data_IF_737344164141
#
_entry.id   IF_737344164141
#
_cell.length_a   1.000
_cell.length_b   1.000
_cell.length_c   1.000
_cell.angle_alpha   90.00
_cell.angle_beta   90.00
_cell.angle_gamma   90.00
#
_symmetry.space_group_name_H-M   'P 1'
#
loop_
_entity.id
_entity.type
_entity.pdbx_description
1 polymer ?
#
# COMPACT_ATOMS: atom_id res chain seq x y z
N UNK A 1 51.28 -43.50 -6.03
CA UNK A 1 51.52 -42.62 -7.02
C UNK A 1 50.51 -41.96 -7.00
N UNK A 2 51.05 -40.45 -6.42
CA UNK A 2 51.58 -39.14 -6.43
C UNK A 2 50.51 -38.68 -7.33
N UNK A 3 50.00 -36.68 -6.89
CA UNK A 3 50.53 -36.50 -5.41
C UNK A 3 49.55 -35.21 -5.50
N UNK A 4 48.75 -34.73 -4.47
CA UNK A 4 48.57 -33.35 -3.65
C UNK A 4 48.45 -32.00 -4.27
N UNK A 5 47.41 -31.55 -4.20
CA UNK A 5 47.97 -29.89 -3.74
C UNK A 5 46.41 -29.06 -3.64
N UNK A 6 45.75 -29.30 -2.59
CA UNK A 6 45.49 -28.31 -1.08
C UNK A 6 45.79 -27.00 -1.59
N UNK A 7 44.66 -25.68 -1.27
CA UNK A 7 44.90 -24.94 -0.48
C UNK A 7 43.48 -24.02 -0.23
N UNK A 8 43.41 -24.34 0.92
CA UNK A 8 42.75 -23.64 2.24
C UNK A 8 42.89 -22.35 1.88
N UNK A 9 41.57 -21.64 1.86
CA UNK A 9 41.20 -20.49 2.74
C UNK A 9 40.27 -20.40 3.70
N UNK A 10 40.62 -20.45 4.81
CA UNK A 10 40.06 -20.62 6.19
C UNK A 10 40.47 -18.56 6.06
N UNK A 11 39.19 -17.79 6.52
CA UNK A 11 39.40 -16.71 6.65
C UNK A 11 38.33 -16.40 7.80
N UNK A 12 38.80 -16.50 9.09
CA UNK A 12 38.16 -16.00 10.33
C UNK A 12 37.18 -15.24 10.92
N UNK A 13 35.78 -15.83 11.07
CA UNK A 13 34.83 -15.52 12.07
C UNK A 13 35.45 -14.98 13.13
N UNK A 14 35.41 -13.48 12.78
CA UNK A 14 35.55 -12.51 14.53
C UNK A 14 34.16 -12.33 14.50
N UNK A 15 33.71 -13.00 15.86
CA UNK A 15 32.54 -12.21 16.26
C UNK A 15 33.26 -11.21 17.59
N UNK A 16 33.04 -10.16 17.44
CA UNK A 16 33.33 -8.74 18.90
C UNK A 16 32.23 -8.12 18.76
N UNK A 17 31.10 -7.86 19.88
CA UNK A 17 30.10 -6.85 19.97
C UNK A 17 30.28 -5.51 20.31
N UNK A 18 30.26 -4.59 19.59
CA UNK A 18 29.74 -3.01 20.57
C UNK A 18 29.23 -1.97 18.76
N UNK A 19 28.16 -1.24 19.15
CA UNK A 19 27.37 -0.22 19.75
C UNK A 19 27.93 0.91 19.23
N UNK A 20 27.37 1.84 18.45
CA UNK A 20 27.74 3.41 18.24
C UNK A 20 27.99 4.03 17.30
N UNK A 21 27.11 4.71 16.53
CA UNK A 21 27.89 6.51 16.04
C UNK A 21 28.42 6.03 14.72
N UNK A 22 28.30 6.61 13.57
CA UNK A 22 28.87 7.43 12.48
C UNK A 22 28.30 8.51 11.96
N UNK A 23 28.84 9.73 12.15
CA UNK A 23 28.64 10.69 11.30
C UNK A 23 29.65 10.45 10.22
N UNK A 24 29.20 11.28 8.80
CA UNK A 24 30.13 11.77 7.96
C UNK A 24 30.41 12.66 7.38
N UNK A 25 31.21 13.55 7.53
CA UNK A 25 31.53 14.83 6.66
C UNK A 25 31.64 14.34 5.05
N UNK A 26 32.01 15.74 4.33
CA UNK A 26 32.13 15.61 2.86
C UNK A 26 32.59 16.80 2.73
N UNK A 27 33.86 16.99 1.87
CA UNK A 27 34.89 18.16 1.34
C UNK A 27 34.42 18.17 -0.44
N UNK A 28 34.72 19.60 -0.77
CA UNK A 28 34.47 19.97 -2.20
C UNK A 28 35.33 19.22 -3.09
N UNK A 29 35.38 19.39 -4.39
CA UNK A 29 35.95 19.67 -5.81
C UNK A 29 36.08 19.07 -6.74
N UNK A 30 35.41 19.58 -7.64
CA UNK A 30 35.84 19.85 -9.71
C UNK A 30 36.14 18.78 -10.78
N UNK A 31 34.98 18.41 -11.12
CA UNK A 31 35.41 17.59 -12.48
C UNK A 31 36.21 17.72 -13.79
N UNK A 32 36.51 16.57 -14.53
CA UNK A 32 36.05 15.49 -15.29
C UNK A 32 36.64 14.81 -15.38
N UNK A 33 36.22 13.02 -15.53
CA UNK A 33 36.61 12.48 -16.56
C UNK A 33 35.98 11.04 -16.94
N UNK A 34 35.47 10.82 -18.19
CA UNK A 34 34.65 9.81 -18.54
C UNK A 34 34.96 8.12 -18.10
N UNK A 35 34.12 7.38 -18.16
CA UNK A 35 33.73 5.95 -18.39
C UNK A 35 33.36 4.88 -17.75
N UNK A 36 32.15 4.39 -17.92
CA UNK A 36 31.71 2.77 -17.41
C UNK A 36 30.60 3.01 -16.36
N UNK A 37 29.48 2.67 -16.51
CA UNK A 37 28.08 2.54 -15.87
C UNK A 37 28.30 1.21 -14.99
N UNK A 38 28.28 1.18 -13.76
CA UNK A 38 27.70 0.62 -12.61
C UNK A 38 27.04 1.05 -11.57
N UNK A 39 25.98 1.14 -10.88
CA UNK A 39 25.36 1.38 -9.93
C UNK A 39 24.55 2.19 -9.56
N UNK A 40 23.44 2.24 -9.17
CA UNK A 40 22.11 3.51 -8.60
C UNK A 40 22.47 3.80 -7.39
N UNK A 41 23.29 4.94 -7.17
CA UNK A 41 23.19 6.05 -6.65
C UNK A 41 22.20 6.74 -5.79
N UNK A 42 21.65 6.64 -4.51
CA UNK A 42 20.28 7.61 -4.17
C UNK A 42 20.81 8.50 -3.92
N UNK A 43 20.54 9.47 -4.59
CA UNK A 43 20.93 11.24 -3.99
C UNK A 43 19.50 11.24 -3.08
N UNK A 44 20.19 11.55 -1.53
CA UNK A 44 19.72 12.42 -0.96
C UNK A 44 19.91 13.79 -0.71
N UNK A 45 19.05 14.88 -0.97
CA UNK A 45 18.75 15.86 -0.78
C UNK A 45 18.36 16.52 0.68
N UNK A 46 18.70 16.45 1.68
CA UNK A 46 17.88 17.53 2.69
C UNK A 46 18.05 18.94 2.67
N UNK A 47 16.91 19.56 2.65
CA UNK A 47 17.01 20.95 2.46
C UNK A 47 16.60 21.45 3.90
N UNK A 48 17.89 21.81 4.99
CA UNK A 48 17.17 22.66 6.08
C UNK A 48 16.83 23.99 5.85
N UNK A 49 16.01 24.53 5.78
CA UNK A 49 15.62 25.88 5.73
C UNK A 49 15.12 26.02 7.34
N UNK A 50 16.22 26.91 7.62
CA UNK A 50 15.83 27.98 8.87
C UNK A 50 15.51 29.28 8.38
N UNK A 51 14.05 29.74 8.95
CA UNK A 51 14.47 31.50 8.26
C UNK A 51 15.34 31.89 9.41
N UNK A 52 16.10 33.09 8.79
CA UNK A 52 16.58 34.43 9.55
C UNK A 52 18.06 33.66 10.42
N UNK A 53 19.03 34.33 9.61
CA UNK A 53 20.13 35.31 10.51
C UNK A 53 20.97 34.88 9.52
N UNK A 54 21.60 35.76 8.72
CA UNK A 54 22.96 36.41 8.07
C UNK A 54 23.75 36.37 9.46
N UNK A 55 25.20 35.67 8.88
CA UNK A 55 26.28 35.71 9.65
C UNK A 55 27.48 36.45 8.29
N UNK A 56 27.21 37.63 8.55
CA UNK A 56 28.71 38.55 8.42
C UNK A 56 29.81 38.21 8.83
N UNK A 57 30.96 37.86 8.22
CA UNK A 57 32.33 38.82 8.80
C UNK A 57 32.76 38.12 10.05
N UNK A 58 34.23 37.60 9.45
CA UNK A 58 35.62 37.92 10.16
C UNK A 58 36.55 36.35 10.49
N UNK A 59 37.89 36.27 10.47
CA UNK A 59 38.67 35.75 11.04
C UNK A 59 38.75 35.64 12.15
N UNK A 60 38.81 34.83 13.19
CA UNK A 60 38.98 34.62 14.91
C UNK A 60 38.42 33.65 15.78
N UNK A 61 38.90 33.05 16.31
CA UNK A 61 39.05 32.22 17.39
C UNK A 61 37.65 31.53 17.76
N UNK A 62 37.20 30.13 17.55
CA UNK A 62 36.00 30.19 18.74
C UNK A 62 36.73 29.30 19.64
N UNK A 63 35.97 29.97 20.76
CA UNK A 63 36.41 28.75 22.50
C UNK A 63 35.16 29.35 22.73
N UNK A 64 34.82 28.32 23.30
CA UNK A 64 33.69 27.40 23.92
C UNK A 64 32.96 26.86 23.94
N UNK A 65 32.70 25.46 24.97
CA UNK A 65 31.81 24.09 25.25
C UNK A 65 30.53 25.38 25.49
N UNK A 66 29.33 24.40 24.50
CA UNK A 66 27.95 24.42 24.78
C UNK A 66 27.44 22.97 25.05
N UNK A 67 27.29 22.80 26.69
CA UNK A 67 26.20 21.75 27.05
C UNK A 67 25.65 21.88 25.63
N UNK A 68 24.95 20.18 25.25
CA UNK A 68 23.73 19.84 24.63
C UNK A 68 23.08 19.16 25.87
N UNK A 69 21.91 19.97 25.67
CA UNK A 69 20.92 19.58 26.56
C UNK A 69 20.40 18.34 25.62
N UNK A 70 20.09 17.22 26.28
CA UNK A 70 19.29 15.57 25.58
C UNK A 70 18.06 16.07 25.40
N UNK A 71 17.58 16.86 24.65
CA UNK A 71 15.74 17.07 24.40
C UNK A 71 16.13 15.35 23.68
N UNK A 72 14.91 14.24 24.25
CA UNK A 72 14.54 13.36 23.58
C UNK A 72 14.16 13.54 22.33
N UNK A 73 14.78 13.49 21.27
CA UNK A 73 13.99 13.44 19.84
C UNK A 73 12.60 12.69 20.09
N UNK A 74 11.60 12.87 19.74
CA UNK A 74 10.56 12.52 19.48
C UNK A 74 10.52 12.80 17.76
N UNK A 75 10.82 11.23 17.35
CA UNK A 75 11.03 10.89 15.77
C UNK A 75 9.80 10.67 15.51
N UNK A 76 9.48 12.14 14.56
CA UNK A 76 7.62 11.96 14.17
C UNK A 76 8.44 12.63 12.87
N UNK A 77 8.80 12.30 11.77
CA UNK A 77 9.03 12.19 10.58
C UNK A 77 8.46 11.38 9.60
N UNK A 78 7.12 11.64 8.93
CA UNK A 78 6.52 10.69 8.01
C UNK A 78 7.78 10.03 7.05
N UNK A 79 8.17 9.24 6.75
CA UNK A 79 9.26 8.70 6.15
C UNK A 79 8.57 8.94 4.70
N UNK A 80 8.63 9.72 3.25
CA UNK A 80 8.61 9.41 2.42
C UNK A 80 9.90 8.98 1.00
N UNK A 81 9.11 8.07 0.59
CA UNK A 81 9.92 7.77 -0.28
C UNK A 81 9.60 7.96 -2.21
N UNK A 82 9.99 8.36 -3.17
CA UNK A 82 9.90 8.99 -4.12
C UNK A 82 10.27 7.97 -5.06
N UNK A 83 9.52 7.13 -6.24
CA UNK A 83 10.22 6.51 -7.21
C UNK A 83 9.87 7.31 -8.60
N UNK A 84 10.91 7.72 -8.98
CA UNK A 84 10.94 8.56 -10.32
C UNK A 84 10.34 7.54 -11.63
N UNK A 85 11.03 6.54 -11.08
CA UNK A 85 10.00 5.45 -12.81
C UNK A 85 8.70 5.12 -12.99
N UNK A 86 8.22 5.07 -11.85
CA UNK A 86 6.74 5.33 -11.42
C UNK A 86 5.84 6.33 -11.31
N UNK A 87 6.85 7.80 -11.17
CA UNK A 87 6.07 8.54 -10.49
C UNK A 87 5.28 8.43 -9.33
N UNK A 88 5.62 7.58 -8.46
CA UNK A 88 4.67 7.34 -7.16
C UNK A 88 5.79 7.79 -6.10
N UNK A 89 4.38 8.28 -5.33
CA UNK A 89 5.53 8.53 -3.67
C UNK A 89 4.68 7.87 -2.40
N UNK A 90 5.50 6.88 -1.74
CA UNK A 90 5.62 6.17 -0.68
C UNK A 90 5.12 6.82 0.78
N UNK A 91 4.61 7.14 1.37
CA UNK A 91 4.26 7.38 2.42
C UNK A 91 4.05 6.75 3.11
N UNK A 92 4.99 6.31 4.57
CA UNK A 92 4.87 5.52 5.49
C UNK A 92 3.57 6.05 6.11
N UNK A 93 2.85 5.12 6.82
CA UNK A 93 1.81 5.34 7.51
C UNK A 93 1.57 4.24 8.81
N UNK A 94 1.83 4.93 9.85
CA UNK A 94 1.27 4.16 11.10
C UNK A 94 2.35 3.62 12.10
N UNK A 95 2.75 2.33 12.28
CA UNK A 95 3.47 1.85 12.87
C UNK A 95 3.38 0.38 11.99
N UNK A 96 4.76 -0.44 12.25
CA UNK A 96 4.99 -1.80 11.46
C UNK A 96 4.40 -2.20 12.22
N UNK A 97 3.50 -3.33 10.84
CA UNK A 97 2.88 -4.33 11.40
C UNK A 97 3.21 -5.58 12.13
N UNK A 98 2.90 -5.90 13.12
CA UNK A 98 3.69 -7.33 13.72
C UNK A 98 5.40 -7.34 13.73
N UNK A 99 5.83 -6.10 13.63
CA UNK A 99 7.42 -6.11 13.35
C UNK A 99 7.92 -6.31 12.10
N UNK A 100 7.16 -6.69 11.38
CA UNK A 100 7.62 -7.49 9.76
C UNK A 100 6.93 -6.85 8.85
N UNK A 101 6.16 -5.81 9.16
CA UNK A 101 5.44 -5.39 7.56
C UNK A 101 5.66 -3.84 7.91
N UNK A 102 5.97 -2.76 7.32
CA UNK A 102 5.58 -1.43 7.04
C UNK A 102 4.43 -1.15 5.91
N UNK A 103 3.71 -0.57 6.21
CA UNK A 103 2.20 -0.04 5.81
C UNK A 103 2.81 1.31 4.82
N UNK A 104 2.05 1.58 3.62
CA UNK A 104 2.69 2.77 3.10
C UNK A 104 1.22 2.91 1.90
N UNK A 105 0.79 4.71 1.98
CA UNK A 105 -0.52 4.60 0.89
C UNK A 105 1.08 5.42 0.09
N UNK A 106 -0.22 5.28 -0.99
CA UNK A 106 0.65 5.72 -2.86
C UNK A 106 -0.28 6.87 -3.07
N UNK A 107 0.66 7.80 -3.20
CA UNK A 107 0.32 9.17 -4.17
C UNK A 107 0.86 9.11 -5.28
N UNK A 108 -0.41 9.21 -6.04
CA UNK A 108 0.20 9.49 -7.65
C UNK A 108 0.64 10.98 -8.05
N UNK A 109 2.11 11.03 -8.02
CA UNK A 109 2.08 12.76 -8.94
C UNK A 109 1.38 12.99 -9.78
N UNK A 110 0.91 14.37 -10.02
CA UNK A 110 0.54 14.89 -11.23
C UNK A 110 1.57 15.00 -12.43
N UNK A 111 1.36 14.43 -13.58
CA UNK A 111 2.14 14.60 -14.51
C UNK A 111 2.45 15.82 -14.96
N UNK A 112 3.39 16.74 -14.82
CA UNK A 112 3.65 18.06 -15.55
C UNK A 112 4.41 17.75 -17.04
N UNK A 113 4.21 16.58 -17.44
CA UNK A 113 5.24 15.93 -18.67
C UNK A 113 4.42 14.69 -18.84
N UNK A 114 4.14 14.88 -20.57
CA UNK A 114 3.80 13.23 -21.42
C UNK A 114 3.83 11.96 -21.04
N UNK A 115 2.98 11.87 -22.00
CA UNK A 115 2.09 10.15 -21.71
C UNK A 115 3.04 9.25 -21.77
N UNK A 116 4.39 8.93 -21.93
CA UNK A 116 5.08 8.07 -21.61
C UNK A 116 5.70 7.78 -20.08
N UNK A 117 5.37 8.91 -19.14
CA UNK A 117 5.63 8.94 -17.65
C UNK A 117 4.17 8.05 -17.30
N UNK A 118 2.63 8.31 -17.94
CA UNK A 118 1.77 7.58 -17.46
C UNK A 118 2.28 5.34 -17.58
N UNK A 119 3.01 5.26 -18.62
CA UNK A 119 2.85 4.16 -18.66
C UNK A 119 3.47 3.15 -17.77
N UNK A 120 4.84 3.26 -17.25
CA UNK A 120 5.62 3.00 -16.05
C UNK A 120 4.91 3.12 -14.97
N UNK A 121 4.20 3.94 -14.61
CA UNK A 121 3.02 3.81 -13.62
C UNK A 121 1.49 2.95 -13.57
N UNK A 122 1.18 2.85 -14.40
CA UNK A 122 0.33 1.92 -14.91
C UNK A 122 0.81 0.31 -15.22
N UNK A 123 1.87 -0.32 -15.84
CA UNK A 123 2.38 -1.24 -15.78
C UNK A 123 2.84 -1.88 -14.31
N UNK A 124 3.41 -0.85 -13.73
CA UNK A 124 3.81 -1.26 -11.90
C UNK A 124 2.30 -1.95 -11.75
N UNK A 125 1.06 -1.21 -11.69
CA UNK A 125 0.32 -1.77 -10.87
C UNK A 125 -0.39 -3.01 -10.99
N UNK A 126 -0.10 -3.06 -12.86
CA UNK A 126 -0.91 -4.03 -13.50
C UNK A 126 -0.11 -4.95 -13.06
N UNK A 127 1.63 -5.26 -13.41
CA UNK A 127 2.59 -6.21 -12.82
C UNK A 127 2.09 -7.05 -11.02
N UNK A 128 1.79 -5.65 -10.22
CA UNK A 128 1.30 -5.75 -8.61
C UNK A 128 0.82 -6.98 -8.80
N UNK A 129 -0.32 -6.40 -9.43
CA UNK A 129 -1.80 -7.17 -9.52
C UNK A 129 -1.65 -8.80 -9.69
N UNK A 130 -1.31 -8.21 -10.76
CA UNK A 130 -0.58 -10.32 -11.23
C UNK A 130 -0.26 -11.02 -10.91
N UNK A 131 0.94 -10.46 -10.30
CA UNK A 131 1.99 -11.29 -8.89
C UNK A 131 1.21 -10.88 -7.63
N UNK A 132 -0.20 -10.34 -7.27
CA UNK A 132 -0.63 -10.55 -6.12
C UNK A 132 -1.67 -11.75 -5.95
N UNK A 133 -2.61 -12.30 -7.14
CA UNK A 133 -3.49 -12.73 -7.60
C UNK A 133 -3.27 -13.95 -8.17
N UNK A 134 -1.73 -14.02 -8.89
CA UNK A 134 -1.30 -15.07 -9.05
C UNK A 134 -1.83 -15.62 -10.74
N UNK A 135 -2.23 -14.31 -11.23
CA UNK A 135 -2.83 -14.05 -13.09
C UNK A 135 -2.00 -13.83 -13.59
N UNK A 136 -1.08 -14.43 -13.94
CA UNK A 136 -0.11 -13.43 -15.08
C UNK A 136 -0.27 -13.00 -16.07
N UNK A 137 -1.50 -13.53 -17.16
CA UNK A 137 -2.39 -12.97 -18.14
C UNK A 137 -3.31 -12.16 -18.17
N UNK A 138 -3.95 -12.15 -16.51
CA UNK A 138 -4.97 -11.39 -16.04
C UNK A 138 -4.85 -9.78 -16.44
N UNK A 139 -5.86 -8.58 -16.97
CA UNK A 139 -5.73 -7.85 -17.56
C UNK A 139 -6.24 -6.44 -16.60
N UNK A 140 -5.94 -5.85 -15.70
CA UNK A 140 -6.34 -5.03 -14.82
C UNK A 140 -6.37 -3.45 -15.46
N UNK A 141 -5.23 -3.47 -16.35
CA UNK A 141 -4.98 -2.12 -17.13
C UNK A 141 -6.36 -1.00 -16.88
N UNK A 142 -7.16 -0.98 -17.53
CA UNK A 142 -8.72 -0.21 -17.77
C UNK A 142 -9.22 0.30 -16.03
N UNK A 143 -9.34 -0.96 -15.41
CA UNK A 143 -9.78 -1.05 -14.12
C UNK A 143 -8.89 -0.14 -12.88
N UNK A 144 -7.71 -0.44 -13.00
CA UNK A 144 -6.74 0.26 -12.66
C UNK A 144 -6.62 2.12 -12.78
N UNK A 145 -6.62 1.95 -14.06
CA UNK A 145 -6.69 3.51 -14.58
C UNK A 145 -7.84 4.30 -14.26
N UNK A 146 -9.18 3.59 -14.47
CA UNK A 146 -10.16 4.32 -13.83
C UNK A 146 -10.72 4.31 -12.36
N UNK A 147 -9.43 3.46 -11.84
CA UNK A 147 -9.96 4.07 -10.15
C UNK A 147 -8.94 4.67 -10.10
N UNK A 148 -7.65 4.42 -10.05
CA UNK A 148 -6.55 5.67 -9.78
C UNK A 148 -6.66 6.98 -10.33
N UNK A 149 -7.49 7.33 -11.65
CA UNK A 149 -8.01 8.51 -12.00
C UNK A 149 -8.98 9.67 -11.36
N UNK A 150 -10.13 8.39 -10.86
CA UNK A 150 -10.98 8.92 -10.06
C UNK A 150 -10.28 9.63 -8.89
N UNK A 151 -8.94 10.20 -8.62
CA UNK A 151 -9.11 10.41 -7.14
C UNK A 151 -8.74 9.14 -6.03
N UNK A 152 -8.15 8.01 -6.76
CA UNK A 152 -7.90 6.73 -6.01
C UNK A 152 -6.83 6.51 -5.30
N UNK A 153 -6.86 6.42 -4.29
CA UNK A 153 -6.18 5.70 -3.10
C UNK A 153 -5.33 4.49 -3.34
N UNK A 154 -4.14 4.06 -2.78
CA UNK A 154 -3.96 2.75 -2.70
C UNK A 154 -2.98 2.28 -1.55
N UNK A 155 -2.94 1.77 -0.41
CA UNK A 155 -2.48 1.26 0.69
C UNK A 155 -1.86 -0.26 0.27
N UNK A 156 -0.24 -0.53 0.52
CA UNK A 156 0.38 -1.24 0.43
C UNK A 156 0.77 -1.91 1.79
N UNK A 157 0.97 -3.08 1.63
CA UNK A 157 1.92 -3.58 2.91
C UNK A 157 3.30 -3.64 2.21
N UNK A 158 5.04 -3.64 2.74
CA UNK A 158 5.93 -4.10 2.51
C UNK A 158 6.62 -4.78 3.56
N UNK A 159 7.58 -6.04 3.68
CA UNK A 159 8.32 -6.10 4.32
C UNK A 159 9.65 -5.74 4.74
N UNK A 160 9.81 -5.64 6.38
CA UNK A 160 10.81 -4.86 6.60
C UNK A 160 11.95 -5.05 6.06
N UNK A 161 12.34 -6.22 5.83
CA UNK A 161 13.62 -6.69 4.94
C UNK A 161 13.53 -6.67 3.55
N UNK A 162 12.17 -6.10 3.11
CA UNK A 162 12.77 -6.08 1.84
C UNK A 162 13.85 -4.81 1.21
N UNK A 163 14.47 -5.33 0.63
CA UNK A 163 15.78 -4.47 -0.81
C UNK A 163 14.70 -3.50 -1.35
N UNK A 164 13.75 -2.99 -2.20
CA UNK A 164 12.93 -2.57 -2.61
C UNK A 164 11.26 -2.61 -2.09
N UNK A 165 10.90 -1.77 -2.14
CA UNK A 165 9.35 -1.33 -1.95
C UNK A 165 8.66 -1.80 -3.14
N UNK A 166 8.82 -1.04 -4.59
CA UNK A 166 8.18 -1.77 -5.71
C UNK A 166 7.99 -2.80 -6.08
N UNK A 167 8.98 -4.09 -5.30
CA UNK A 167 9.31 -5.43 -6.08
C UNK A 167 9.02 -6.48 -5.16
N UNK A 168 8.77 -5.81 -3.29
CA UNK A 168 8.16 -6.77 -2.70
C UNK A 168 6.95 -6.22 -1.90
N UNK A 169 6.28 -5.79 -2.55
CA UNK A 169 4.61 -5.83 -2.32
C UNK A 169 4.01 -6.66 -1.64
N UNK A 170 3.86 -7.28 -0.56
CA UNK A 170 3.29 -8.23 0.13
C UNK A 170 1.39 -8.41 -0.02
N UNK A 171 0.79 -6.98 -0.22
CA UNK A 171 -0.85 -6.87 0.07
C UNK A 171 -0.56 -5.31 -0.26
N UNK A 172 -1.86 -4.86 -1.21
CA UNK A 172 -2.87 -3.86 -1.91
C UNK A 172 -4.08 -3.68 -1.92
N UNK A 173 -4.82 -2.57 -1.46
CA UNK A 173 -5.94 -2.58 -1.82
C UNK A 173 -6.18 -0.68 -2.27
N UNK A 174 -6.84 -0.92 -3.08
CA UNK A 174 -6.74 0.02 -4.37
C UNK A 174 -8.78 0.88 -4.04
N UNK A 175 -8.80 1.94 -3.46
CA UNK A 175 -10.33 2.49 -3.53
C UNK A 175 -10.16 3.72 -3.82
N UNK A 176 -11.55 3.84 -4.31
CA UNK A 176 -11.94 5.39 -5.41
C UNK A 176 -13.16 5.47 -5.21
N UNK A 177 -13.25 7.13 -4.77
CA UNK A 177 -14.83 7.81 -4.79
C UNK A 177 -15.43 7.04 -6.17
N UNK A 178 -16.34 6.85 -6.50
CA UNK A 178 -17.73 5.95 -7.36
C UNK A 178 -17.87 7.65 -7.96
N UNK A 179 -17.78 7.65 -9.53
CA UNK A 179 -18.20 8.68 -9.87
C UNK A 179 -19.64 9.32 -9.81
N UNK A 180 -20.22 7.88 -9.74
CA UNK A 180 -21.61 8.32 -10.06
C UNK A 180 -22.19 8.41 -8.47
N UNK A 181 -21.65 7.93 -7.64
CA UNK A 181 -22.31 7.87 -5.96
C UNK A 181 -21.59 8.54 -4.87
N UNK A 182 -21.71 9.92 -4.78
CA UNK A 182 -21.12 10.95 -3.72
C UNK A 182 -21.15 10.40 -2.22
N UNK A 183 -21.74 9.10 -2.23
CA UNK A 183 -21.89 8.62 -0.75
C UNK A 183 -20.77 7.07 -0.66
N UNK A 184 -20.50 7.25 -1.36
CA UNK A 184 -19.81 5.61 -2.16
C UNK A 184 -18.03 5.97 -2.16
N UNK A 185 -17.85 5.00 -1.46
CA UNK A 185 -16.11 4.30 -1.84
C UNK A 185 -16.09 3.25 -2.10
N UNK A 186 -15.35 2.85 -3.38
CA UNK A 186 -15.23 1.33 -4.09
C UNK A 186 -14.12 1.30 -3.78
N UNK A 187 -13.71 0.29 -3.46
CA UNK A 187 -12.85 -0.55 -3.35
C UNK A 187 -12.79 -1.56 -4.84
N UNK A 188 -11.64 -1.11 -5.59
CA UNK A 188 -11.68 -1.58 -7.00
C UNK A 188 -10.44 -3.00 -7.30
N UNK A 189 -9.80 -3.18 -6.18
CA UNK A 189 -8.70 -4.26 -6.03
C UNK A 189 -7.94 -4.56 -4.45
N UNK A 190 -8.02 -5.69 -4.32
CA UNK A 190 -7.61 -6.21 -3.07
C UNK A 190 -6.97 -7.59 -2.81
N UNK A 191 -5.99 -7.34 -2.54
CA UNK A 191 -4.91 -8.35 -3.03
C UNK A 191 -3.87 -8.68 -2.06
N UNK A 192 -3.49 -9.91 -2.01
CA UNK A 192 -2.13 -10.50 -0.49
C UNK A 192 -1.84 -11.53 -1.36
N UNK A 193 -0.45 -11.52 -1.72
CA UNK A 193 0.50 -12.33 -2.15
C UNK A 193 0.49 -13.75 -0.96
N UNK A 194 0.33 -14.78 -1.79
CA UNK A 194 0.10 -16.23 -1.14
C UNK A 194 0.77 -16.76 0.29
N UNK A 195 1.98 -16.25 0.20
CA UNK A 195 2.84 -16.59 1.56
C UNK A 195 2.53 -15.69 2.55
N UNK A 196 1.45 -14.30 2.51
CA UNK A 196 1.10 -13.80 3.15
C UNK A 196 -0.22 -13.77 3.48
N UNK A 197 -0.51 -14.35 2.85
CA UNK A 197 -2.15 -14.79 3.58
C UNK A 197 -2.46 -15.09 4.60
N UNK A 198 -3.56 -14.92 5.20
CA UNK A 198 -4.08 -15.47 6.58
C UNK A 198 -3.00 -15.00 7.48
N UNK A 199 -2.38 -13.68 7.21
CA UNK A 199 -1.17 -13.35 8.85
C UNK A 199 -2.08 -12.18 8.90
N UNK A 200 -3.55 -11.90 8.75
CA UNK A 200 -3.41 -10.55 9.05
C UNK A 200 -3.72 -9.14 8.04
N UNK A 201 -2.86 -9.29 6.94
CA UNK A 201 -2.69 -7.98 6.12
C UNK A 201 -3.90 -7.78 5.68
N UNK A 202 -4.85 -8.66 4.88
CA UNK A 202 -6.29 -8.09 4.67
C UNK A 202 -6.81 -7.56 5.36
N UNK A 203 -7.25 -8.20 6.81
CA UNK A 203 -7.92 -7.81 7.79
C UNK A 203 -6.87 -5.99 7.92
N UNK A 204 -6.47 -5.88 8.17
CA UNK A 204 -5.61 -4.72 8.54
C UNK A 204 -5.99 -3.19 7.18
N UNK A 205 -5.51 -3.85 5.98
CA UNK A 205 -6.03 -3.08 4.80
C UNK A 205 -7.41 -2.31 4.34
N UNK A 206 -8.41 -3.18 4.81
CA UNK A 206 -9.61 -3.04 5.26
C UNK A 206 -10.02 -1.92 6.34
N UNK A 207 -9.54 -2.60 7.14
CA UNK A 207 -9.49 -1.44 8.89
C UNK A 207 -8.76 -0.28 8.22
N UNK A 208 -7.99 -0.16 7.69
CA UNK A 208 -7.04 0.87 6.80
C UNK A 208 -8.18 1.75 5.77
N UNK A 209 -8.92 1.15 5.07
CA UNK A 209 -9.63 1.54 3.84
C UNK A 209 -11.54 2.22 5.21
N UNK A 210 -11.43 1.63 5.95
CA UNK A 210 -12.44 2.14 6.68
C UNK A 210 -12.09 3.28 7.19
N UNK A 211 -11.02 3.64 8.38
CA UNK A 211 -10.32 4.38 8.45
C UNK A 211 -10.44 5.53 7.87
N UNK A 212 -9.91 5.44 6.34
CA UNK A 212 -10.26 6.96 5.17
C UNK A 212 -11.66 6.50 5.19
N UNK A 213 -12.97 6.11 4.93
CA UNK A 213 -13.95 6.38 4.62
C UNK A 213 -14.70 6.82 5.64
N UNK A 214 -14.28 7.06 6.90
CA UNK A 214 -14.62 7.29 8.07
C UNK A 214 -14.52 8.89 8.39
N UNK A 215 -13.04 9.24 7.97
CA UNK A 215 -12.63 10.98 7.74
C UNK A 215 -12.93 11.15 6.80
N UNK A 216 -13.71 10.75 5.56
CA UNK A 216 -14.27 11.36 4.70
C UNK A 216 -16.28 11.31 4.79
N UNK A 217 -16.61 11.18 5.84
CA UNK A 217 -17.86 10.79 6.11
C UNK A 217 -18.08 12.42 6.29
N UNK A 218 -17.68 13.26 6.86
CA UNK A 218 -18.16 14.78 6.34
C UNK A 218 -17.94 15.31 5.19
N UNK A 219 -18.09 14.78 4.03
CA UNK A 219 -17.80 14.63 2.64
C UNK A 219 -19.06 13.97 2.26
N UNK A 220 -19.95 13.43 3.14
CA UNK A 220 -20.74 12.38 2.78
C UNK A 220 -20.70 11.34 2.33
N UNK A 221 -19.22 10.74 2.97
CA UNK A 221 -19.60 9.07 1.82
C UNK A 221 -20.54 8.58 3.59
N UNK A 222 -20.77 7.37 2.95
CA UNK A 222 -21.78 6.67 4.07
C UNK A 222 -21.85 4.72 4.02
N UNK A 223 -20.44 4.99 2.43
CA UNK A 223 -20.81 3.40 2.24
C UNK A 223 -19.35 2.68 2.03
N UNK A 224 -19.14 1.69 1.75
CA UNK A 224 -18.13 1.20 1.49
C UNK A 224 -18.02 -0.20 0.34
N UNK A 225 -17.79 -0.30 -0.75
CA UNK A 225 -18.95 -1.43 -1.58
C UNK A 225 -17.25 -1.95 -2.38
N UNK A 226 -17.68 -3.24 -3.02
CA UNK A 226 -16.52 -4.14 -3.98
C UNK A 226 -17.91 -4.80 -4.60
N UNK A 227 -17.46 -5.64 -5.45
CA UNK A 227 -17.63 -6.63 -6.22
C UNK A 227 -16.73 -7.79 -5.84
N UNK A 228 -17.72 -9.07 -6.07
CA UNK A 228 -16.87 -10.18 -5.69
C UNK A 228 -17.01 -11.48 -6.82
N UNK A 229 -16.48 -11.97 -7.23
CA UNK A 229 -16.90 -13.37 -7.97
C UNK A 229 -17.67 -14.42 -7.44
N UNK A 230 -18.86 -14.48 -8.00
CA UNK A 230 -19.51 -15.53 -6.89
C UNK A 230 -19.28 -16.99 -6.43
N UNK A 231 -18.15 -17.43 -7.00
CA UNK A 231 -17.31 -18.78 -6.66
C UNK A 231 -16.06 -18.07 -6.24
N UNK A 232 -15.20 -17.00 -5.50
CA UNK A 232 -14.70 -16.78 -4.56
C UNK A 232 -15.29 -16.82 -3.16
N UNK A 233 -15.32 -17.88 -3.26
CA UNK A 233 -16.21 -18.32 -1.80
C UNK A 233 -15.28 -17.83 -0.20
N UNK A 234 -13.63 -17.91 -0.45
CA UNK A 234 -12.75 -17.47 0.17
C UNK A 234 -12.88 -15.86 0.46
N UNK A 235 -13.32 -15.08 -0.59
CA UNK A 235 -13.37 -13.88 -0.11
C UNK A 235 -14.40 -13.20 0.45
N UNK A 236 -15.79 -13.99 -0.34
CA UNK A 236 -16.80 -13.70 0.27
C UNK A 236 -17.40 -14.00 1.74
N UNK A 237 -16.68 -14.77 2.28
CA UNK A 237 -16.35 -15.49 3.72
C UNK A 237 -15.32 -14.23 4.31
N UNK A 238 -14.50 -13.45 3.83
CA UNK A 238 -13.97 -12.79 4.40
C UNK A 238 -14.30 -11.60 4.37
N UNK A 239 -15.53 -11.19 3.82
CA UNK A 239 -15.69 -9.59 3.67
C UNK A 239 -17.52 -9.77 4.75
N UNK A 240 -17.92 -11.15 4.28
CA UNK A 240 -19.32 -11.38 5.69
C UNK A 240 -18.80 -11.07 6.83
N UNK A 241 -17.99 -12.33 7.38
CA UNK A 241 -16.89 -11.55 8.41
C UNK A 241 -16.47 -10.85 8.85
N UNK A 242 -15.95 -9.58 8.02
CA UNK A 242 -15.81 -8.42 8.12
C UNK A 242 -16.94 -7.06 7.58
N UNK A 243 -18.25 -8.06 8.07
CA UNK A 243 -19.57 -6.91 8.27
C UNK A 243 -19.96 -6.38 6.62
N UNK A 244 -19.05 -7.03 5.98
CA UNK A 244 -19.65 -6.25 4.27
C UNK A 244 -20.90 -7.17 4.49
N UNK A 245 -22.00 -6.64 3.36
CA UNK A 245 -23.49 -7.36 2.91
C UNK A 245 -23.97 -7.44 1.51
N UNK A 246 -24.03 -8.17 0.96
CA UNK A 246 -24.91 -8.24 -0.59
C UNK A 246 -26.19 -7.63 -0.30
N UNK A 247 -26.00 -6.66 -1.69
CA UNK A 247 -27.19 -6.42 -1.90
C UNK A 247 -27.41 -6.15 -3.27
N UNK A 248 -27.27 -6.77 -4.17
CA UNK A 248 -27.18 -7.07 -5.39
C UNK A 248 -26.32 -8.26 -6.33
N UNK A 249 -27.04 -8.91 -6.90
CA UNK A 249 -26.35 -10.48 -7.80
C UNK A 249 -26.24 -9.30 -8.79
N UNK A 250 -25.40 -9.87 -10.16
CA UNK A 250 -25.55 -9.14 -10.91
C UNK A 250 -24.64 -10.58 -11.93
N UNK A 251 -25.23 -10.61 -12.72
CA UNK A 251 -25.30 -11.60 -13.35
C UNK A 251 -24.35 -11.25 -14.82
N UNK A 252 -23.05 -11.99 -15.14
CA UNK A 252 -22.64 -11.96 -16.68
C UNK A 252 -21.93 -10.51 -16.26
N UNK A 253 -21.72 -10.05 -15.66
CA UNK A 253 -21.07 -8.43 -15.20
C UNK A 253 -19.84 -8.40 -15.23
N UNK A 254 -18.75 -9.30 -14.93
CA UNK A 254 -17.48 -9.58 -15.78
C UNK A 254 -16.66 -10.10 -16.98
N UNK A 255 -16.31 -9.28 -17.38
CA UNK A 255 -15.80 -10.28 -18.56
C UNK A 255 -15.53 -11.80 -18.61
N UNK A 256 -16.01 -12.46 -19.83
CA UNK A 256 -15.39 -14.00 -19.48
C UNK A 256 -13.75 -14.20 -19.75
N UNK A 257 -13.36 -14.48 -18.09
CA UNK A 257 -12.07 -14.42 -18.14
C UNK A 257 -11.47 -16.42 -18.49
N UNK A 258 -10.33 -17.22 -18.97
CA UNK A 258 -10.19 -18.32 -19.15
C UNK A 258 -9.90 -18.97 -17.83
N UNK A 259 -9.79 -18.20 -16.49
CA UNK A 259 -9.58 -18.37 -15.16
C UNK A 259 -10.80 -18.60 -14.17
N UNK A 260 -12.20 -18.06 -15.15
CA UNK A 260 -13.28 -17.40 -14.03
C UNK A 260 -14.67 -18.19 -14.85
N UNK A 261 -14.92 -19.61 -14.00
CA UNK A 261 -15.61 -20.75 -15.18
C UNK A 261 -17.10 -19.90 -14.93
N UNK A 262 -17.31 -18.92 -14.11
CA UNK A 262 -18.31 -18.18 -13.73
C UNK A 262 -18.17 -16.62 -14.03
N UNK A 263 -18.83 -15.22 -14.50
CA UNK A 263 -18.49 -13.79 -14.51
C UNK A 263 -19.75 -13.20 -13.71
N UNK A 264 -20.72 -14.13 -12.92
CA UNK A 264 -21.47 -13.39 -12.21
C UNK A 264 -20.47 -13.04 -10.41
N UNK A 265 -21.53 -11.89 -10.32
CA UNK A 265 -20.43 -11.28 -9.06
C UNK A 265 -21.52 -10.84 -7.98
N UNK A 266 -21.58 -11.04 -6.69
CA UNK A 266 -22.05 -9.86 -5.74
C UNK A 266 -21.71 -8.50 -5.50
N UNK A 267 -22.97 -7.97 -4.98
CA UNK A 267 -21.95 -6.43 -5.18
C UNK A 267 -22.51 -6.46 -3.46
N UNK A 268 -21.36 -5.90 -2.59
CA UNK A 268 -21.32 -6.02 -1.58
C UNK A 268 -21.21 -4.47 -0.98
N UNK A 269 -21.61 -4.00 0.11
CA UNK A 269 -21.19 -3.01 0.88
C UNK A 269 -21.33 -2.91 2.60
N UNK A 270 -20.60 -2.25 3.28
CA UNK A 270 -20.58 -1.77 4.23
C UNK A 270 -21.43 -0.61 4.95
N UNK A 271 -22.24 -0.44 5.63
CA UNK A 271 -22.51 0.93 5.89
C UNK A 271 -21.50 1.45 7.22
N UNK A 272 -20.89 2.56 6.81
CA UNK A 272 -20.15 2.84 7.93
C UNK A 272 -20.72 3.12 9.45
N UNK A 273 -22.23 3.66 9.11
CA UNK A 273 -23.05 4.10 10.36
C UNK A 273 -22.84 2.58 11.73
N UNK A 274 -22.91 1.21 10.95
CA UNK A 274 -22.96 0.42 11.28
C UNK A 274 -21.35 0.22 11.95
N UNK A 275 -20.59 0.64 11.75
CA UNK A 275 -19.21 0.40 12.33
C UNK A 275 -18.62 1.09 13.85
N UNK A 276 -18.81 0.20 14.68
CA UNK A 276 -18.22 0.51 16.35
C UNK A 276 -16.90 0.06 16.76
N UNK A 277 -16.25 -0.51 16.38
CA UNK A 277 -14.47 -0.87 16.79
C UNK A 277 -14.06 -1.59 15.36
N UNK A 278 -13.10 -0.41 14.60
CA UNK A 278 -12.50 -0.52 13.49
C UNK A 278 -11.17 -1.36 13.92
N UNK A 279 -10.68 -1.67 14.78
CA UNK A 279 -9.80 -2.37 15.51
C UNK A 279 -10.68 -4.00 15.90
N UNK A 280 -11.44 -4.22 15.81
CA UNK A 280 -12.20 -5.37 16.24
C UNK A 280 -12.39 -5.78 14.56
N UNK A 281 -12.80 -5.20 13.80
CA UNK A 281 -12.89 -5.58 12.70
C UNK A 281 -12.59 -7.31 11.69
N UNK A 282 -13.76 -8.20 11.59
CA UNK A 282 -13.39 -9.52 11.20
C UNK A 282 -13.25 -10.40 12.42
N UNK A 283 -12.99 -9.90 13.69
CA UNK A 283 -12.40 -10.84 14.81
C UNK A 283 -13.46 -10.44 15.43
N UNK A 284 -14.27 -9.53 16.00
CA UNK A 284 -15.29 -9.19 17.31
C UNK A 284 -16.70 -9.05 16.48
N UNK A 285 -17.54 -9.94 16.85
CA UNK A 285 -18.81 -9.89 16.49
C UNK A 285 -20.02 -8.58 16.72
N UNK A 286 -18.96 -7.93 17.87
CA UNK A 286 -19.69 -6.58 18.41
C UNK A 286 -19.09 -5.15 16.98
N UNK A 287 -18.00 -5.68 16.93
CA UNK A 287 -17.39 -4.36 16.22
C UNK A 287 -18.72 -3.70 14.78
N UNK A 288 -19.41 -4.39 14.25
CA UNK A 288 -20.36 -3.99 13.68
C UNK A 288 -21.84 -4.40 13.91
N UNK A 289 -22.54 -3.12 14.26
CA UNK A 289 -24.12 -3.32 14.53
C UNK A 289 -24.77 -3.91 12.97
N UNK A 290 -24.80 -5.02 13.08
CA UNK A 290 -25.74 -5.98 11.87
C UNK A 290 -27.39 -5.83 12.24
N UNK A 291 -27.43 -4.97 13.42
CA UNK A 291 -29.23 -5.21 14.05
C UNK A 291 -29.61 -3.80 13.31
N UNK A 292 -28.70 -2.81 12.41
CA UNK A 292 -30.03 -1.97 11.54
C UNK A 292 -30.03 -1.76 10.13
N UNK A 293 -31.15 -1.49 9.66
CA UNK A 293 -31.66 -2.13 8.40
C UNK A 293 -31.15 -1.41 7.35
N UNK A 294 -30.95 -2.14 5.78
CA UNK A 294 -31.05 -1.13 4.82
C UNK A 294 -31.00 -1.99 3.49
N UNK A 295 -32.06 -3.71 3.69
CA UNK A 295 -32.04 -4.07 2.47
C UNK A 295 -31.24 -5.24 2.30
N UNK A 296 -29.90 -5.19 3.21
CA UNK A 296 -28.85 -5.73 3.29
C UNK A 296 -29.23 -7.12 3.47
N UNK A 297 -28.49 -7.95 2.48
CA UNK A 297 -28.57 -9.14 3.18
C UNK A 297 -27.67 -9.95 3.04
N UNK A 298 -27.67 -11.55 4.04
CA UNK A 298 -26.32 -12.18 3.80
C UNK A 298 -26.56 -12.56 2.39
N UNK A 299 -25.31 -13.36 2.09
CA UNK A 299 -24.86 -13.42 0.53
C UNK A 299 -26.16 -15.15 0.68
N UNK A 300 -25.93 -15.67 1.27
CA UNK A 300 -27.14 -16.62 0.98
C UNK A 300 -28.52 -16.22 0.80
N UNK A 301 -28.85 -14.91 1.51
CA UNK A 301 -30.63 -13.92 1.07
C UNK A 301 -30.48 -13.60 -0.06
N UNK A 302 -29.25 -13.33 -0.20
CA UNK A 302 -28.78 -12.32 -2.02
C UNK A 302 -29.32 -13.29 -3.31
N UNK A 303 -29.29 -14.33 -3.14
CA UNK A 303 -29.40 -15.75 -4.15
C UNK A 303 -31.22 -15.30 -4.09
N UNK A 304 -31.42 -15.15 -3.44
CA UNK A 304 -33.19 -15.16 -3.38
C UNK A 304 -33.77 -13.89 -3.85
N UNK A 305 -33.15 -13.11 -4.58
CA UNK A 305 -34.70 -11.65 -5.52
C UNK A 305 -34.35 -12.28 -7.20
N UNK A 306 -35.35 -12.59 -7.34
CA UNK A 306 -35.88 -13.12 -8.46
C UNK A 306 -35.68 -12.61 -9.16
N UNK A 307 -35.12 -12.94 -10.74
CA UNK A 307 -35.07 -12.88 -12.02
C UNK A 307 -36.31 -12.11 -12.32
N UNK A 308 -36.59 -10.60 -12.03
CA UNK A 308 -37.62 -10.06 -12.81
C UNK A 308 -36.85 -8.80 -12.88
N UNK A 309 -36.51 -9.29 -14.87
CA UNK A 309 -36.50 -8.57 -15.90
C UNK A 309 -36.11 -9.73 -16.74
N UNK A 310 -37.05 -10.40 -17.26
CA UNK A 310 -37.07 -10.74 -18.23
C UNK A 310 -38.53 -11.31 -18.71
N UNK A 311 -39.02 -9.76 -19.24
CA UNK A 311 -40.73 -9.76 -19.83
C UNK A 311 -40.25 -9.06 -21.48
#
# INVERSE_FOLDING_TARGET
MFLSICFALLLLIVIVPCKSDYSVYYCSNGRPAFSIFNVSTFTFSAQCSIPGRSCYGKKGKCSKEYLCCPRTLKMSSKLQLYDRATNIKFIRIGIDYKNAHRLYELNLLSNNSIMYDSYQRWFFFEKTLRDLFEMPNARFWYAIINCMQNNGIAYVFVPLNATSITANISAIIILTRQKNSFDNLYICHMATRKEYRRQGLGTHLLQQSIYRALNEQQNGIKYISLHVNTLNTIALEFYEKCGWRCYEYLPKYLDPEPHHTTNHVYALKLNLDNVKNVTGLCRDPDAIDIKQSDNEKSIENCNRIPTQLEK
#
